data_IF_195978053496
#
_entry.id   IF_195978053496
#
_cell.length_a   1.000
_cell.length_b   1.000
_cell.length_c   1.000
_cell.angle_alpha   90.00
_cell.angle_beta   90.00
_cell.angle_gamma   90.00
#
_symmetry.space_group_name_H-M   'P 1'
#
loop_
_entity.id
_entity.type
_entity.pdbx_description
1 polymer ?
#
# COMPACT_ATOMS: atom_id res chain seq x y z
N UNK A 1 22.44 0.55 10.46
CA UNK A 1 21.95 0.53 10.29
C UNK A 1 20.46 0.80 10.97
N UNK A 2 19.01 1.87 10.48
CA UNK A 2 18.13 2.62 11.32
C UNK A 2 17.67 1.88 12.07
N UNK A 3 17.21 1.58 13.62
CA UNK A 3 16.61 0.73 13.80
C UNK A 3 14.96 1.01 13.11
N UNK A 4 13.93 0.06 13.33
CA UNK A 4 12.30 0.01 12.92
C UNK A 4 11.91 1.00 13.63
N UNK A 5 12.26 1.51 14.75
CA UNK A 5 11.58 2.51 15.41
C UNK A 5 12.18 3.72 15.64
N UNK A 6 12.88 4.16 14.54
CA UNK A 6 13.71 5.70 14.12
C UNK A 6 12.02 6.33 13.82
N UNK A 7 12.32 7.88 14.57
CA UNK A 7 10.80 8.04 14.60
C UNK A 7 10.63 8.91 13.60
N UNK A 8 11.72 9.29 12.51
CA UNK A 8 11.94 9.58 10.84
C UNK A 8 11.05 8.24 10.09
N UNK A 9 11.26 7.32 10.11
CA UNK A 9 11.14 5.98 9.65
C UNK A 9 9.57 5.73 9.72
N UNK A 10 9.14 5.94 11.20
CA UNK A 10 8.05 5.99 11.77
C UNK A 10 6.42 6.65 10.76
N UNK A 11 7.07 8.06 10.94
CA UNK A 11 6.63 8.88 9.82
C UNK A 11 6.31 8.72 8.34
N UNK A 12 6.92 8.37 8.03
CA UNK A 12 7.28 7.85 6.46
C UNK A 12 6.41 6.46 6.16
N UNK A 13 6.57 5.41 6.76
CA UNK A 13 5.67 4.86 7.04
C UNK A 13 4.39 5.03 7.29
N UNK A 14 4.23 5.65 8.49
CA UNK A 14 2.90 6.30 8.23
C UNK A 14 2.26 7.47 7.26
N UNK A 15 3.12 8.03 6.42
CA UNK A 15 2.79 8.58 4.98
C UNK A 15 2.95 7.93 4.33
N UNK A 16 2.92 6.66 3.99
CA UNK A 16 3.28 5.73 2.61
C UNK A 16 1.73 5.04 2.80
N UNK A 17 1.49 4.49 3.95
CA UNK A 17 -0.04 4.28 4.29
C UNK A 17 -1.30 4.87 3.94
N UNK A 18 -0.59 6.18 4.67
CA UNK A 18 -2.39 7.27 4.02
C UNK A 18 -2.51 7.33 2.56
N UNK A 19 -1.29 7.37 2.30
CA UNK A 19 -0.92 7.54 0.98
C UNK A 19 -1.37 6.49 -0.31
N UNK A 20 -1.75 5.32 0.37
CA UNK A 20 -2.18 3.92 -0.45
C UNK A 20 -3.29 4.00 -0.03
N UNK A 21 -3.99 3.97 1.25
CA UNK A 21 -5.76 3.93 1.76
C UNK A 21 -6.28 5.44 0.57
N UNK A 22 -5.47 6.59 0.49
CA UNK A 22 -6.24 7.69 -0.55
C UNK A 22 -6.42 7.09 -1.65
N UNK A 23 -5.23 6.67 -2.44
CA UNK A 23 -5.75 5.92 -3.51
C UNK A 23 -6.90 4.91 -3.84
N UNK A 24 -6.68 4.16 -2.96
CA UNK A 24 -7.82 3.36 -2.63
C UNK A 24 -8.98 3.88 -2.78
N UNK A 25 -9.38 5.09 -1.48
CA UNK A 25 -10.38 5.46 -1.22
C UNK A 25 -10.95 6.73 -2.57
N UNK A 26 -9.99 7.30 -3.05
CA UNK A 26 -10.39 7.93 -4.19
C UNK A 26 -10.78 7.09 -5.67
N UNK A 27 -10.78 5.68 -5.48
CA UNK A 27 -10.54 4.65 -6.63
C UNK A 27 -12.22 3.82 -6.44
N UNK A 28 -12.51 4.06 -5.13
CA UNK A 28 -13.45 3.16 -4.77
C UNK A 28 -12.86 1.90 -4.44
N UNK A 29 -11.75 0.98 -4.15
CA UNK A 29 -11.00 -0.45 -4.35
C UNK A 29 -11.17 -0.78 -2.79
N UNK A 30 -11.91 -1.85 -2.57
CA UNK A 30 -11.60 -2.40 -1.44
C UNK A 30 -10.49 -3.34 -1.30
N UNK A 31 -9.76 -3.45 0.08
CA UNK A 31 -8.71 -4.72 0.06
C UNK A 31 -9.27 -6.16 -0.52
N UNK A 32 -10.62 -6.37 -0.79
CA UNK A 32 -10.85 -7.55 -1.12
C UNK A 32 -10.20 -7.32 -3.00
N UNK A 33 -11.11 -6.35 -3.23
CA UNK A 33 -10.59 -6.17 -4.60
C UNK A 33 -9.09 -5.82 -5.07
N UNK A 34 -8.74 -5.56 -4.31
CA UNK A 34 -7.40 -4.98 -4.34
C UNK A 34 -6.52 -6.58 -4.41
N UNK A 35 -6.81 -7.69 -3.59
CA UNK A 35 -6.29 -8.70 -3.83
C UNK A 35 -6.41 -9.21 -5.06
N UNK A 36 -7.57 -9.33 -5.62
CA UNK A 36 -7.83 -10.16 -6.89
C UNK A 36 -7.43 -8.97 -7.63
N UNK A 37 -6.94 -7.36 -7.81
CA UNK A 37 -6.18 -6.93 -9.31
C UNK A 37 -4.93 -6.91 -8.73
N UNK A 38 -4.64 -7.39 -7.98
CA UNK A 38 -2.88 -8.30 -6.98
C UNK A 38 -2.56 -9.28 -8.13
N UNK A 39 -3.88 -10.71 -7.90
CA UNK A 39 -3.50 -11.73 -8.58
C UNK A 39 -3.54 -11.79 -9.85
N UNK A 40 -4.43 -10.64 -10.85
CA UNK A 40 -4.18 -10.38 -11.71
C UNK A 40 -2.84 -10.25 -12.44
N UNK A 41 -1.54 -9.26 -11.46
CA UNK A 41 -0.24 -9.13 -11.93
C UNK A 41 0.34 -10.54 -11.28
N UNK A 42 -0.28 -11.39 -10.96
CA UNK A 42 0.93 -12.95 -10.75
C UNK A 42 1.16 -12.83 -8.95
N UNK A 43 0.50 -11.65 -8.17
CA UNK A 43 1.08 -11.46 -6.81
C UNK A 43 -0.17 -12.11 -6.07
N UNK A 44 0.05 -13.24 -4.90
CA UNK A 44 -0.76 -13.98 -3.84
C UNK A 44 -0.54 -13.08 -3.20
N UNK A 45 -1.79 -12.29 -2.91
CA UNK A 45 -2.22 -11.63 -1.45
C UNK A 45 -3.59 -12.09 -1.18
N UNK A 46 -4.21 -12.16 0.07
CA UNK A 46 -5.05 -11.83 0.46
C UNK A 46 -5.75 -11.07 1.55
N UNK A 47 -7.28 -10.50 1.71
CA UNK A 47 -7.71 -9.27 2.12
C UNK A 47 -7.10 -8.84 3.53
N UNK A 48 -6.88 -10.09 4.25
CA UNK A 48 -6.60 -9.96 5.83
C UNK A 48 -4.67 -9.43 6.15
N UNK A 49 -3.60 -10.48 4.80
CA UNK A 49 -2.68 -9.55 4.87
C UNK A 49 -2.62 -8.27 4.02
N UNK A 50 -3.49 -8.16 3.25
CA UNK A 50 -3.35 -6.48 2.62
C UNK A 50 -3.84 -5.88 3.71
N UNK A 51 -4.72 -5.93 4.30
CA UNK A 51 -5.36 -4.98 5.70
C UNK A 51 -3.88 -5.19 6.39
N UNK A 52 -3.46 -6.16 6.99
CA UNK A 52 -2.63 -6.56 7.96
C UNK A 52 -1.41 -4.94 7.62
N UNK A 53 -0.86 -5.99 6.27
CA UNK A 53 0.70 -4.85 5.78
C UNK A 53 0.39 -3.45 5.27
N UNK A 54 -0.53 -3.42 4.92
CA UNK A 54 -0.92 -1.87 4.64
C UNK A 54 -0.85 -0.94 6.08
N UNK A 55 -1.61 -1.60 7.47
CA UNK A 55 -1.98 -0.72 8.34
C UNK A 55 -0.58 -0.96 9.09
N UNK A 56 0.20 -1.59 9.15
CA UNK A 56 1.69 -1.37 9.79
C UNK A 56 2.33 -0.94 8.79
N UNK A 57 2.20 -0.11 8.01
CA UNK A 57 3.17 0.55 6.92
C UNK A 57 4.29 0.48 6.67
N UNK A 58 4.74 -0.77 7.26
CA UNK A 58 6.29 -1.45 7.10
C UNK A 58 6.80 -2.38 5.37
N UNK A 59 5.54 -1.76 4.61
CA UNK A 59 6.01 -2.50 3.34
C UNK A 59 6.95 -2.20 2.47
N UNK A 60 7.59 -2.86 1.20
CA UNK A 60 8.92 -2.77 0.17
C UNK A 60 8.06 -1.47 -0.51
N UNK A 61 8.27 -0.69 -1.18
CA UNK A 61 8.42 0.23 -1.84
C UNK A 61 8.00 -0.47 -3.49
N UNK A 62 8.45 -2.16 -3.75
CA UNK A 62 7.88 -2.77 -4.88
C UNK A 62 6.61 -2.76 -4.53
N UNK A 63 6.11 -3.60 -3.35
CA UNK A 63 4.80 -3.62 -2.95
C UNK A 63 3.89 -2.87 -2.56
N UNK A 64 4.25 -1.58 -2.73
CA UNK A 64 3.33 0.06 -3.16
C UNK A 64 3.28 0.20 -4.43
N UNK A 65 4.04 0.24 -5.27
CA UNK A 65 4.11 0.28 -6.80
C UNK A 65 2.96 -0.60 -7.62
N UNK A 66 3.16 -2.04 -6.89
CA UNK A 66 2.22 -2.69 -7.42
C UNK A 66 1.10 -3.06 -7.20
N UNK A 67 0.29 -2.30 -6.08
CA UNK A 67 -0.67 -1.52 -5.51
C UNK A 67 -1.15 -0.63 -6.50
N UNK A 68 -0.47 0.42 -6.89
CA UNK A 68 -0.64 1.40 -7.72
C UNK A 68 -1.13 1.37 -8.60
N UNK A 69 0.18 0.13 -9.26
CA UNK A 69 -0.16 -0.38 -10.70
C UNK A 69 -1.45 -1.14 -10.59
N UNK A 70 -1.85 -2.25 -9.86
CA UNK A 70 -2.87 -3.36 -9.31
C UNK A 70 -4.58 -1.88 -9.64
N UNK A 71 -4.55 -1.19 -9.18
CA UNK A 71 -5.64 0.63 -9.06
C UNK A 71 -5.59 0.73 -10.05
N UNK A 72 -4.58 0.91 -11.10
CA UNK A 72 -4.76 1.85 -12.37
C UNK A 72 -3.77 3.68 -11.99
N UNK A 73 -3.17 3.59 -11.34
CA UNK A 73 -2.80 4.69 -10.33
C UNK A 73 -1.34 5.31 -10.81
N UNK A 74 -1.60 6.21 -12.04
CA UNK A 74 -0.54 6.99 -12.81
C UNK A 74 -0.03 8.03 -11.87
N UNK A 75 -0.36 8.57 -11.20
CA UNK A 75 0.19 10.17 -10.23
C UNK A 75 -0.62 9.80 -8.97
N UNK A 76 0.71 10.05 -8.22
CA UNK A 76 0.28 10.61 -6.57
C UNK A 76 0.50 11.79 -6.53
N UNK A 77 0.22 11.95 -5.39
CA UNK A 77 -0.01 13.67 -4.85
C UNK A 77 0.12 13.68 -3.46
N UNK A 78 1.40 13.88 -2.55
CA UNK A 78 1.69 13.67 -1.60
C UNK A 78 1.32 14.77 -0.39
N UNK A 79 0.35 15.84 -1.04
CA UNK A 79 -0.11 17.22 -0.99
C UNK A 79 -0.20 18.15 -1.52
#
# INVERSE_FOLDING_TARGET
MVAKSDPVNVRYEALAKNLLKGELKRRGVTYAQLAEKLASLGITENERNLNNKISRGGFTAAFFLQCLEAIGASQLQLG
#
